data_IF_114108995241
#
_entry.id   IF_114108995241
#
_cell.length_a   1.000
_cell.length_b   1.000
_cell.length_c   1.000
_cell.angle_alpha   90.00
_cell.angle_beta   90.00
_cell.angle_gamma   90.00
#
_symmetry.space_group_name_H-M   'P 1'
#
loop_
_entity.id
_entity.type
_entity.pdbx_description
1 polymer ?
#
# COMPACT_ATOMS: atom_id res chain seq x y z
N UNK A 1 32.52 7.60 8.62
CA UNK A 1 31.95 8.24 8.89
C UNK A 1 30.74 7.27 7.82
N UNK A 2 30.24 6.31 7.99
CA UNK A 2 29.28 5.27 7.25
C UNK A 2 27.87 4.48 8.32
N UNK A 3 28.22 4.80 9.24
CA UNK A 3 26.94 4.12 9.94
C UNK A 3 25.56 5.09 9.97
N UNK A 4 25.85 6.39 9.97
CA UNK A 4 24.19 7.11 9.89
C UNK A 4 23.56 6.89 8.58
N UNK A 5 24.01 7.09 7.34
CA UNK A 5 23.52 6.66 5.99
C UNK A 5 23.00 4.97 6.03
N UNK A 6 23.59 3.93 6.29
CA UNK A 6 23.19 2.82 6.84
C UNK A 6 22.01 2.42 7.54
N UNK A 7 21.45 3.49 8.65
CA UNK A 7 20.23 3.72 9.11
C UNK A 7 19.64 4.56 8.89
N UNK A 8 19.66 5.85 8.57
CA UNK A 8 18.29 6.13 7.31
C UNK A 8 18.12 5.87 6.40
N UNK A 9 18.88 4.92 5.70
CA UNK A 9 18.35 3.88 4.48
C UNK A 9 17.34 2.82 4.72
N UNK A 10 17.43 2.30 6.30
CA UNK A 10 16.89 1.16 6.97
C UNK A 10 15.38 1.56 7.80
N UNK A 11 16.22 2.69 7.92
CA UNK A 11 14.61 3.63 8.26
C UNK A 11 13.80 4.41 7.22
N UNK A 12 14.12 5.08 6.23
CA UNK A 12 13.52 5.25 4.98
C UNK A 12 12.41 3.85 4.12
N UNK A 13 13.31 3.11 4.13
CA UNK A 13 12.78 1.94 3.88
C UNK A 13 11.78 1.14 4.84
N UNK A 14 11.92 1.18 6.23
CA UNK A 14 10.90 0.66 6.96
C UNK A 14 9.27 1.56 6.77
N UNK A 15 9.44 3.07 6.34
CA UNK A 15 8.83 3.98 6.41
C UNK A 15 7.75 3.75 5.32
N UNK A 16 8.27 3.68 4.48
CA UNK A 16 7.74 3.55 2.95
C UNK A 16 6.92 2.08 3.01
N UNK A 17 7.42 0.95 3.83
CA UNK A 17 6.78 0.12 4.03
C UNK A 17 5.54 0.09 4.34
N UNK A 18 5.46 0.25 5.99
CA UNK A 18 4.44 0.81 6.54
C UNK A 18 3.15 1.25 5.59
N UNK A 19 4.21 2.32 4.65
CA UNK A 19 3.19 3.30 4.54
C UNK A 19 2.06 2.64 3.54
N UNK A 20 2.96 1.81 2.52
CA UNK A 20 2.28 0.96 1.53
C UNK A 20 1.28 -0.10 2.35
N UNK A 21 1.71 -0.49 3.58
CA UNK A 21 0.68 -1.45 4.14
C UNK A 21 -0.71 -0.71 4.54
N UNK A 22 -0.65 0.17 5.26
CA UNK A 22 -1.42 0.79 5.66
C UNK A 22 -2.20 1.92 4.69
N UNK A 23 -1.91 1.81 3.69
CA UNK A 23 -2.78 2.34 2.56
C UNK A 23 -3.32 0.84 1.91
N UNK A 24 -2.80 -0.63 2.02
CA UNK A 24 -3.79 -1.84 1.21
C UNK A 24 -4.86 -1.94 2.32
N UNK A 25 -4.71 -1.73 3.73
CA UNK A 25 -5.33 -1.70 5.19
C UNK A 25 -6.95 -1.12 4.54
N UNK A 26 -6.29 0.20 4.14
CA UNK A 26 -7.86 1.34 3.53
C UNK A 26 -8.46 0.90 2.35
N UNK A 27 -7.35 0.90 1.35
CA UNK A 27 -8.28 -0.05 0.43
C UNK A 27 -9.06 -1.23 -0.02
N UNK A 28 -8.46 -2.63 1.45
CA UNK A 28 -9.59 -3.93 1.34
C UNK A 28 -10.71 -2.87 2.64
N UNK A 29 -10.71 -2.31 3.12
CA UNK A 29 -11.56 -1.46 4.23
C UNK A 29 -12.79 -0.96 3.46
N UNK A 30 -12.35 -0.04 2.56
CA UNK A 30 -13.33 0.44 1.16
C UNK A 30 -13.97 -0.61 0.49
N UNK A 31 -13.15 -1.88 0.21
CA UNK A 31 -13.88 -2.83 -0.81
C UNK A 31 -15.19 -3.62 -0.10
N UNK A 32 -14.38 -4.10 1.11
CA UNK A 32 -15.23 -4.49 2.32
C UNK A 32 -16.85 -3.46 2.50
N UNK A 33 -16.64 -2.22 2.34
CA UNK A 33 -17.65 -1.42 2.86
C UNK A 33 -18.16 -0.98 1.69
N UNK A 34 -17.99 -1.21 0.21
CA UNK A 34 -18.77 -1.11 -0.71
C UNK A 34 -19.08 -2.99 -1.14
N UNK A 35 -18.82 -3.93 -0.72
CA UNK A 35 -19.85 -5.07 -0.93
C UNK A 35 -20.76 -5.27 -0.11
N UNK A 36 -20.11 -4.88 1.20
CA UNK A 36 -21.34 -4.80 2.46
C UNK A 36 -22.34 -4.20 2.02
N UNK A 37 -22.36 -2.60 1.35
CA UNK A 37 -22.93 -1.77 1.09
C UNK A 37 -24.19 -1.94 -0.04
N UNK A 38 -23.57 -3.02 -1.04
CA UNK A 38 -24.28 -3.17 -2.11
C UNK A 38 -23.91 -1.90 -3.11
N UNK A 39 -23.19 -1.14 -2.72
CA UNK A 39 -22.69 0.00 -3.28
C UNK A 39 -22.55 -1.15 -5.29
N UNK A 40 -22.17 0.20 -6.28
CA UNK A 40 -22.70 0.13 -7.52
C UNK A 40 -21.05 -0.58 -8.03
N UNK A 41 -20.97 -1.22 -9.33
CA UNK A 41 -19.85 -1.13 -9.91
C UNK A 41 -18.68 -0.48 -9.89
N UNK A 42 -19.07 0.72 -9.98
CA UNK A 42 -17.84 2.30 -10.30
C UNK A 42 -16.85 2.42 -8.71
N UNK A 43 -17.77 2.22 -7.76
CA UNK A 43 -17.09 2.34 -6.24
C UNK A 43 -15.94 0.89 -5.93
N UNK A 44 -16.87 -0.19 -6.62
CA UNK A 44 -15.87 -1.47 -5.97
C UNK A 44 -14.98 -1.32 -7.04
N UNK A 45 -14.67 -1.29 -8.69
CA UNK A 45 -14.03 -0.64 -9.56
C UNK A 45 -13.13 0.11 -9.08
N UNK A 46 -13.41 0.86 -8.34
CA UNK A 46 -12.37 2.26 -7.82
C UNK A 46 -11.30 1.66 -6.32
N UNK A 47 -12.17 1.09 -5.78
CA UNK A 47 -11.45 0.67 -4.61
C UNK A 47 -10.04 -0.98 -5.24
N UNK A 48 -10.85 -1.53 -6.31
CA UNK A 48 -9.91 -2.64 -6.98
C UNK A 48 -9.12 -1.92 -7.78
N UNK A 49 -8.74 -0.71 -8.55
CA UNK A 49 -7.56 -0.30 -8.90
C UNK A 49 -6.84 0.43 -7.82
N UNK A 50 -7.21 0.95 -6.56
CA UNK A 50 -6.51 1.15 -5.33
C UNK A 50 -5.83 -0.05 -5.15
N UNK A 51 -6.49 -1.01 -4.94
CA UNK A 51 -5.20 -1.81 -4.91
C UNK A 51 -4.53 -2.77 -5.56
N UNK A 52 -4.61 -2.23 -7.06
CA UNK A 52 -3.30 -2.74 -8.07
C UNK A 52 -2.16 -1.86 -7.59
N UNK A 53 -2.69 -0.57 -7.42
CA UNK A 53 -1.91 0.42 -7.21
C UNK A 53 -0.77 0.44 -6.00
N UNK A 54 -1.83 -0.33 -4.81
CA UNK A 54 -0.58 -0.78 -3.64
C UNK A 54 -0.09 -1.97 -3.90
N UNK A 55 -0.23 -2.86 -4.73
CA UNK A 55 0.52 -4.12 -4.67
C UNK A 55 1.67 -3.85 -5.72
N UNK A 56 1.57 -2.86 -6.83
CA UNK A 56 2.28 -2.23 -7.28
C UNK A 56 3.50 -1.69 -6.66
N UNK A 57 2.85 -0.74 -5.91
CA UNK A 57 3.79 0.13 -4.47
C UNK A 57 4.71 -1.19 -4.10
N UNK A 58 4.11 -1.93 -3.60
CA UNK A 58 4.25 -3.03 -2.30
C UNK A 58 5.73 -4.37 -3.66
N UNK A 59 5.27 -4.43 -4.76
CA UNK A 59 6.62 -5.25 -5.60
C UNK A 59 7.36 -4.49 -5.78
N UNK A 60 7.56 -3.12 -6.23
CA UNK A 60 8.30 -2.11 -6.25
C UNK A 60 9.08 -2.46 -5.10
N UNK A 61 8.71 -1.83 -3.90
CA UNK A 61 9.26 -2.23 -3.17
C UNK A 61 10.44 -3.45 -2.47
N UNK A 62 9.75 -4.77 -2.79
CA UNK A 62 10.50 -5.82 -2.79
C UNK A 62 11.41 -6.23 -3.79
N UNK A 63 11.26 -5.59 -5.14
CA UNK A 63 12.49 -5.70 -6.36
C UNK A 63 13.65 -5.01 -5.72
N UNK A 64 13.50 -3.47 -5.00
CA UNK A 64 14.59 -2.76 -4.59
C UNK A 64 15.17 -2.97 -3.24
N UNK A 65 15.46 -4.46 -3.02
CA UNK A 65 15.86 -4.85 -1.21
C UNK A 65 17.19 -5.75 -1.80
#
# INVERSE_FOLDING_TARGET
MTTATLTTHRTHHQRRLRAVVKRLAIELGYLEHCLAGGLQDTQVRTAATGLDTVIDCLNEHLANR
#
